data_IF_342598625871
#
_entry.id   IF_342598625871
#
_cell.length_a   1.000
_cell.length_b   1.000
_cell.length_c   1.000
_cell.angle_alpha   90.00
_cell.angle_beta   90.00
_cell.angle_gamma   90.00
#
_symmetry.space_group_name_H-M   'P 1'
#
loop_
_entity.id
_entity.type
_entity.pdbx_description
1 polymer ?
#
# COMPACT_ATOMS: atom_id res chain seq x y z
N UNK A 1 -26.84 8.88 43.78
CA UNK A 1 -26.09 7.68 42.19
C UNK A 1 -25.76 6.38 42.86
N UNK A 2 -25.72 5.66 42.84
CA UNK A 2 -25.21 4.14 43.06
C UNK A 2 -23.98 3.69 42.46
N UNK A 3 -23.18 3.79 43.52
CA UNK A 3 -21.46 3.28 43.35
C UNK A 3 -21.38 1.40 43.57
N UNK A 4 -20.27 1.48 42.52
CA UNK A 4 -20.20 -0.35 42.94
C UNK A 4 -18.27 -0.30 42.84
N UNK A 5 -17.88 -1.05 44.07
CA UNK A 5 -16.42 -1.45 44.08
C UNK A 5 -16.06 -2.63 43.02
N UNK A 6 -15.08 -1.87 42.07
CA UNK A 6 -14.25 -2.75 41.43
C UNK A 6 -13.53 -4.05 42.16
N UNK A 7 -13.66 -4.95 41.49
CA UNK A 7 -13.06 -6.09 41.89
C UNK A 7 -11.63 -6.17 41.72
N UNK A 8 -11.11 -5.78 40.63
CA UNK A 8 -9.64 -5.72 40.43
C UNK A 8 -8.72 -4.26 40.87
N UNK A 9 -9.35 -3.37 40.94
CA UNK A 9 -8.66 -2.00 41.25
C UNK A 9 -9.12 -1.60 42.56
N UNK A 10 -10.08 -2.45 43.18
CA UNK A 10 -10.89 -2.00 44.86
C UNK A 10 -11.28 -1.03 44.67
N UNK A 11 -11.35 0.20 44.18
CA UNK A 11 -11.88 1.55 43.66
C UNK A 11 -13.60 1.60 43.73
N UNK A 12 -14.13 2.52 44.42
CA UNK A 12 -15.52 3.09 44.35
C UNK A 12 -15.31 3.57 42.94
N UNK A 13 -16.78 3.21 42.34
CA UNK A 13 -17.14 4.02 40.95
C UNK A 13 -18.23 4.10 40.52
N UNK A 14 -18.75 4.93 39.81
CA UNK A 14 -20.20 5.08 39.35
C UNK A 14 -20.74 3.35 38.94
N UNK A 15 -21.75 3.66 38.78
CA UNK A 15 -22.33 2.10 37.79
C UNK A 15 -22.73 2.31 36.63
N UNK A 16 -22.10 3.75 35.73
CA UNK A 16 -22.06 3.98 34.56
C UNK A 16 -20.57 3.85 33.70
N UNK A 17 -19.65 3.13 34.98
CA UNK A 17 -18.49 3.04 34.75
C UNK A 17 -17.81 1.21 34.64
N UNK A 18 -19.15 0.78 34.69
CA UNK A 18 -19.02 -0.99 34.18
C UNK A 18 -19.99 -1.18 33.33
N UNK A 19 -19.45 -2.20 32.44
CA UNK A 19 -19.79 -2.72 31.50
C UNK A 19 -21.42 -3.97 32.01
N UNK A 20 -22.13 -3.50 31.19
CA UNK A 20 -23.62 -4.48 31.40
C UNK A 20 -23.45 -5.98 31.09
N UNK A 21 -24.15 -6.21 31.95
CA UNK A 21 -24.02 -7.86 32.01
C UNK A 21 -25.57 -8.55 32.82
N UNK A 22 -26.19 -9.15 31.84
CA UNK A 22 -27.75 -9.42 32.37
C UNK A 22 -27.32 -10.82 33.00
N UNK A 23 -26.28 -11.54 33.39
CA UNK A 23 -26.33 -13.00 34.12
C UNK A 23 -25.62 -12.25 35.31
N UNK A 24 -25.55 -10.69 35.94
CA UNK A 24 -24.95 -10.44 37.25
C UNK A 24 -26.23 -9.89 37.93
N UNK A 25 -26.45 -9.79 39.18
CA UNK A 25 -27.40 -9.27 39.86
C UNK A 25 -28.17 -8.25 39.68
N UNK A 26 -26.92 -7.16 39.96
CA UNK A 26 -26.86 -5.74 40.05
C UNK A 26 -26.48 -5.49 38.36
N UNK A 27 -26.50 -6.55 37.46
CA UNK A 27 -26.65 -6.09 35.75
C UNK A 27 -26.14 -5.07 35.22
N UNK A 28 -24.37 -5.21 35.84
CA UNK A 28 -23.36 -5.10 35.53
C UNK A 28 -22.05 -5.83 35.76
N UNK A 29 -21.06 -5.86 35.18
CA UNK A 29 -19.96 -6.84 35.07
C UNK A 29 -18.87 -6.43 36.59
N UNK A 30 -17.71 -7.18 37.26
CA UNK A 30 -17.46 -6.98 38.51
C UNK A 30 -16.51 -5.94 38.52
N UNK A 31 -15.64 -5.75 37.27
CA UNK A 31 -14.49 -5.01 37.00
C UNK A 31 -14.97 -3.76 36.31
N UNK A 32 -14.34 -2.59 36.62
CA UNK A 32 -14.91 -1.29 35.81
C UNK A 32 -14.27 -1.43 34.75
N UNK A 33 -14.56 -0.47 33.18
CA UNK A 33 -14.32 -0.57 31.82
C UNK A 33 -12.59 -0.02 32.04
N UNK A 34 -12.07 0.57 32.82
CA UNK A 34 -10.52 0.94 33.07
C UNK A 34 -9.87 0.06 32.93
N UNK A 35 -10.44 -0.76 33.55
CA UNK A 35 -9.76 -2.58 34.29
C UNK A 35 -9.67 -3.24 32.97
N UNK A 36 -10.90 -3.81 32.48
CA UNK A 36 -11.41 -4.16 31.14
C UNK A 36 -10.54 -3.86 29.92
N UNK A 37 -10.37 -2.27 29.88
CA UNK A 37 -9.05 -1.94 28.76
C UNK A 37 -8.21 -2.55 29.31
N UNK A 38 -7.46 -1.84 30.03
CA UNK A 38 -6.25 -2.54 30.59
C UNK A 38 -6.16 -4.01 30.25
N UNK A 39 -6.53 -4.84 31.02
CA UNK A 39 -6.84 -6.05 30.51
C UNK A 39 -7.31 -6.80 29.40
N UNK A 40 -7.74 -6.11 28.23
CA UNK A 40 -7.65 -6.31 26.46
C UNK A 40 -6.91 -4.86 26.04
N UNK A 41 -5.60 -4.63 26.42
CA UNK A 41 -4.92 -3.96 25.85
C UNK A 41 -3.90 -5.27 24.41
N UNK A 42 -4.27 -4.50 23.53
CA UNK A 42 -3.80 -5.11 22.41
C UNK A 42 -2.34 -5.42 22.06
N UNK A 43 -1.57 -6.90 22.21
CA UNK A 43 -0.48 -6.75 22.26
C UNK A 43 0.36 -5.19 21.88
N UNK A 44 1.88 -5.07 22.08
CA UNK A 44 2.23 -3.98 21.56
C UNK A 44 3.10 -4.78 20.34
N UNK A 45 3.83 -3.95 19.24
CA UNK A 45 4.09 -4.57 18.51
C UNK A 45 5.84 -4.98 18.55
N UNK A 46 6.32 -4.54 20.04
CA UNK A 46 7.53 -5.23 20.38
C UNK A 46 7.36 -6.50 21.76
N UNK A 47 6.01 -6.72 22.03
CA UNK A 47 5.93 -7.68 22.18
C UNK A 47 5.21 -9.25 21.72
N UNK A 48 4.54 -8.70 20.59
CA UNK A 48 4.57 -9.61 19.45
C UNK A 48 5.83 -10.09 18.57
N UNK A 49 6.98 -9.05 18.70
CA UNK A 49 8.32 -9.44 18.17
C UNK A 49 9.22 -9.97 18.83
N UNK A 50 9.04 -9.89 20.49
CA UNK A 50 9.36 -10.60 21.53
C UNK A 50 8.76 -12.08 21.08
N UNK A 51 7.88 -12.44 21.22
CA UNK A 51 7.34 -13.56 20.90
C UNK A 51 7.47 -14.27 19.80
N UNK A 52 7.65 -13.84 18.89
CA UNK A 52 8.05 -14.34 17.66
C UNK A 52 10.15 -14.78 17.74
N UNK A 53 10.65 -13.98 18.07
CA UNK A 53 12.17 -14.15 18.63
C UNK A 53 11.96 -15.71 19.55
N UNK A 54 10.92 -15.69 20.34
CA UNK A 54 11.19 -17.00 21.53
C UNK A 54 10.67 -18.05 20.53
N UNK A 55 9.81 -18.00 19.53
CA UNK A 55 9.40 -19.04 18.42
C UNK A 55 10.44 -19.45 17.56
N UNK A 56 11.01 -18.67 16.60
CA UNK A 56 12.40 -18.22 16.38
C UNK A 56 13.82 -19.28 16.74
N UNK A 57 13.74 -18.92 17.79
CA UNK A 57 14.50 -19.46 19.16
C UNK A 57 14.46 -21.10 19.51
N UNK A 58 13.32 -21.57 19.21
CA UNK A 58 12.94 -22.64 19.89
C UNK A 58 12.97 -23.80 18.83
N UNK A 59 12.90 -23.09 17.10
CA UNK A 59 12.93 -24.13 16.19
C UNK A 59 14.37 -24.03 16.20
N UNK A 60 15.16 -23.08 16.16
CA UNK A 60 16.67 -23.20 16.20
C UNK A 60 17.22 -24.44 17.09
N UNK A 61 17.25 -24.15 17.91
CA UNK A 61 17.90 -24.93 19.09
C UNK A 61 16.73 -26.21 19.04
N UNK A 62 15.77 -26.41 18.05
CA UNK A 62 15.03 -28.18 17.90
C UNK A 62 15.26 -28.33 16.51
N UNK A 63 16.41 -28.43 15.57
CA UNK A 63 16.28 -28.62 14.15
C UNK A 63 15.27 -29.51 14.07
N UNK A 64 15.14 -30.72 14.48
CA UNK A 64 14.47 -32.04 14.46
C UNK A 64 13.16 -31.90 15.01
N UNK A 65 12.42 -30.90 15.29
CA UNK A 65 10.94 -30.85 15.82
C UNK A 65 10.13 -31.18 15.17
N UNK A 66 9.47 -32.44 15.47
CA UNK A 66 8.08 -32.76 14.98
C UNK A 66 6.78 -32.20 15.50
N UNK A 67 5.88 -31.44 15.33
CA UNK A 67 4.54 -31.08 15.73
C UNK A 67 3.79 -32.09 15.29
N UNK A 68 2.59 -32.67 16.00
CA UNK A 68 1.24 -33.17 15.93
C UNK A 68 0.62 -32.44 15.10
N UNK A 69 -0.44 -32.64 13.86
CA UNK A 69 -1.24 -31.41 13.56
C UNK A 69 -2.83 -32.27 14.33
N UNK A 70 -3.52 -31.04 14.68
CA UNK A 70 -4.65 -31.03 15.42
C UNK A 70 -5.77 -31.64 14.43
N UNK A 71 -5.57 -31.72 13.66
CA UNK A 71 -6.64 -32.09 12.79
C UNK A 71 -6.18 -33.53 12.09
N UNK A 72 -5.65 -33.83 10.89
CA UNK A 72 -4.85 -34.86 10.48
C UNK A 72 -4.47 -36.33 11.76
N UNK A 73 -4.04 -35.27 12.77
CA UNK A 73 -3.46 -36.23 13.96
C UNK A 73 -1.68 -36.80 13.24
N UNK A 74 -1.41 -36.62 12.37
CA UNK A 74 0.10 -36.68 11.67
C UNK A 74 1.31 -35.60 12.53
N UNK A 75 2.04 -36.06 12.58
CA UNK A 75 3.68 -35.80 13.50
C UNK A 75 4.51 -35.26 12.36
N UNK A 76 4.20 -34.12 11.98
CA UNK A 76 4.93 -33.72 10.56
C UNK A 76 5.99 -32.94 11.17
N UNK A 77 7.04 -32.16 10.41
CA UNK A 77 8.38 -32.07 10.40
C UNK A 77 7.37 -30.31 10.52
N UNK A 78 8.57 -29.18 11.13
CA UNK A 78 8.03 -27.99 11.53
C UNK A 78 7.82 -26.86 9.76
N UNK A 79 8.28 -27.47 9.22
CA UNK A 79 7.89 -26.29 7.60
C UNK A 79 6.87 -26.90 7.10
N UNK A 80 5.84 -28.18 7.94
CA UNK A 80 4.83 -27.75 7.39
C UNK A 80 3.48 -27.09 8.15
N UNK A 81 3.93 -26.41 8.93
CA UNK A 81 3.27 -25.48 10.03
C UNK A 81 3.07 -23.96 9.23
N UNK A 82 2.49 -23.25 9.52
CA UNK A 82 2.23 -21.99 9.55
C UNK A 82 3.09 -20.93 10.40
N UNK A 83 3.60 -20.10 10.43
CA UNK A 83 4.43 -19.53 11.89
C UNK A 83 3.01 -18.99 12.71
N UNK A 84 3.00 -18.78 13.71
CA UNK A 84 1.69 -18.73 14.94
C UNK A 84 2.53 -18.29 16.12
N UNK A 85 2.68 -16.89 16.15
CA UNK A 85 3.56 -16.07 17.51
C UNK A 85 2.36 -15.96 19.05
N UNK A 86 1.60 -16.86 18.27
CA UNK A 86 0.48 -16.72 20.07
C UNK A 86 1.04 -18.61 20.49
N UNK A 87 1.80 -19.18 19.76
CA UNK A 87 2.05 -20.91 20.10
C UNK A 87 3.73 -20.57 20.77
N UNK A 88 3.98 -21.53 21.67
CA UNK A 88 5.21 -21.47 22.50
C UNK A 88 6.02 -21.80 21.73
N UNK A 89 5.98 -22.78 20.29
CA UNK A 89 6.88 -23.06 19.76
C UNK A 89 6.99 -22.27 18.14
N UNK A 90 5.85 -21.59 17.97
CA UNK A 90 5.98 -20.65 16.89
C UNK A 90 5.27 -21.01 15.66
N UNK A 91 4.78 -22.07 16.32
CA UNK A 91 3.59 -22.89 15.27
C UNK A 91 2.43 -23.08 15.00
N UNK A 92 1.56 -22.76 13.88
CA UNK A 92 0.09 -22.93 13.91
C UNK A 92 -0.36 -24.68 14.78
N UNK A 93 -1.60 -24.79 15.08
CA UNK A 93 -2.08 -25.87 15.31
C UNK A 93 -2.29 -27.00 14.46
N UNK A 94 -2.19 -26.96 13.21
CA UNK A 94 -2.85 -27.40 11.97
C UNK A 94 -1.77 -27.84 10.75
N UNK A 95 -1.48 -28.43 10.27
CA UNK A 95 -0.42 -28.42 9.26
C UNK A 95 -1.17 -27.65 7.40
N UNK A 96 -0.18 -27.39 6.99
CA UNK A 96 -0.87 -26.44 5.73
C UNK A 96 -1.54 -27.08 5.00
N UNK A 97 -1.65 -28.19 4.70
CA UNK A 97 -2.34 -29.45 4.12
C UNK A 97 -3.79 -29.28 4.43
N UNK A 98 -3.65 -29.44 5.84
CA UNK A 98 -5.19 -29.94 6.21
C UNK A 98 -5.62 -28.30 6.57
N UNK A 99 -4.65 -27.16 6.00
CA UNK A 99 -5.39 -25.46 6.29
C UNK A 99 -6.02 -25.43 4.97
N UNK A 100 -5.22 -25.72 4.20
CA UNK A 100 -5.55 -25.41 2.89
C UNK A 100 -6.66 -26.36 1.96
N UNK A 101 -7.06 -27.66 2.58
CA UNK A 101 -8.41 -28.48 2.59
C UNK A 101 -9.24 -27.64 3.03
N UNK A 102 -9.15 -27.52 4.68
CA UNK A 102 -10.61 -26.17 4.84
C UNK A 102 -10.64 -25.39 3.89
N UNK A 103 -9.33 -24.45 3.69
CA UNK A 103 -10.07 -23.41 2.77
C UNK A 103 -10.77 -23.74 1.36
N UNK A 104 -10.61 -24.57 0.81
CA UNK A 104 -11.14 -25.48 -0.53
C UNK A 104 -12.58 -25.87 -0.06
N UNK A 105 -12.79 -26.64 0.84
CA UNK A 105 -14.22 -26.85 1.24
C UNK A 105 -14.86 -26.17 2.03
N UNK A 106 -14.21 -24.62 2.56
CA UNK A 106 -15.11 -23.43 3.33
C UNK A 106 -14.93 -22.43 2.01
N UNK A 107 -14.79 -22.53 0.64
CA UNK A 107 -14.47 -21.41 0.20
C UNK A 107 -15.39 -20.24 -0.20
N UNK A 108 -16.58 -20.80 -0.89
CA UNK A 108 -17.87 -20.24 -0.71
C UNK A 108 -17.87 -19.77 0.86
N UNK A 109 -18.19 -20.19 2.01
CA UNK A 109 -18.54 -19.53 2.80
C UNK A 109 -17.53 -17.99 3.50
N UNK A 110 -16.23 -18.53 3.20
CA UNK A 110 -15.32 -17.74 3.81
C UNK A 110 -15.57 -16.35 2.45
N UNK A 111 -15.93 -16.57 0.69
CA UNK A 111 -16.22 -15.27 0.38
C UNK A 111 -17.35 -14.48 0.63
N UNK A 112 -18.28 -15.33 1.49
CA UNK A 112 -19.66 -14.93 1.25
C UNK A 112 -19.56 -13.95 3.12
N UNK A 113 -18.58 -14.42 3.59
CA UNK A 113 -17.74 -13.63 4.70
C UNK A 113 -17.05 -12.83 5.24
N UNK A 114 -16.27 -12.41 3.97
CA UNK A 114 -15.53 -11.84 3.63
C UNK A 114 -16.17 -10.76 3.08
N UNK A 115 -16.71 -10.84 1.72
CA UNK A 115 -18.03 -10.11 1.25
C UNK A 115 -18.89 -8.79 1.90
N UNK A 116 -19.06 -9.69 3.33
CA UNK A 116 -19.91 -9.26 4.16
C UNK A 116 -19.36 -7.85 5.02
N UNK A 117 -17.84 -8.60 5.47
CA UNK A 117 -17.08 -7.81 6.27
C UNK A 117 -16.83 -6.25 5.78
N UNK A 118 -16.31 -6.74 4.21
CA UNK A 118 -16.10 -5.38 3.09
C UNK A 118 -16.97 -4.72 3.47
N UNK A 119 -18.56 -4.96 3.13
CA UNK A 119 -19.25 -4.00 3.00
C UNK A 119 -19.87 -3.57 4.55
N UNK A 120 -19.91 -3.80 5.61
CA UNK A 120 -20.25 -3.36 6.82
C UNK A 120 -18.59 -2.65 7.25
N UNK A 121 -17.77 -2.72 6.96
CA UNK A 121 -16.75 -2.22 7.26
C UNK A 121 -15.93 -0.78 6.16
N UNK A 122 -16.39 -1.08 5.12
CA UNK A 122 -16.23 -0.13 4.05
C UNK A 122 -15.01 1.33 4.24
N UNK A 123 -16.21 2.00 4.93
CA UNK A 123 -15.40 3.44 5.57
C UNK A 123 -14.11 3.45 6.35
N UNK A 124 -14.29 2.33 7.37
CA UNK A 124 -12.84 1.63 8.00
C UNK A 124 -11.76 1.66 7.23
N UNK A 125 -12.15 0.84 6.38
CA UNK A 125 -11.21 0.52 5.49
C UNK A 125 -10.24 1.03 4.49
N UNK A 126 -11.41 2.21 4.25
CA UNK A 126 -11.43 3.33 3.31
C UNK A 126 -10.25 4.16 3.88
N UNK A 127 -10.67 4.51 5.13
CA UNK A 127 -9.85 5.48 6.14
C UNK A 127 -8.40 4.93 6.39
N UNK A 128 -8.49 3.33 6.85
CA UNK A 128 -6.79 3.02 6.73
C UNK A 128 -6.40 2.96 5.49
N UNK A 129 -6.98 2.70 4.45
CA UNK A 129 -5.77 2.81 2.81
C UNK A 129 -5.47 4.60 2.82
N UNK A 130 -6.27 4.99 3.31
CA UNK A 130 -6.15 6.51 2.92
C UNK A 130 -4.79 6.97 3.96
N UNK A 131 -4.76 6.57 5.20
CA UNK A 131 -3.82 6.94 6.08
C UNK A 131 -2.55 6.10 5.55
N UNK A 132 -2.47 4.97 5.44
CA UNK A 132 -1.34 4.39 4.31
C UNK A 132 -0.58 5.41 3.32
N UNK A 133 -1.36 5.81 2.39
CA UNK A 133 -1.32 6.79 1.03
C UNK A 133 -0.70 7.41 1.42
N UNK A 134 -1.47 8.43 2.70
CA UNK A 134 -0.40 9.70 3.21
C UNK A 134 0.63 9.27 3.97
N UNK A 135 0.82 8.29 4.91
CA UNK A 135 2.05 8.12 5.55
C UNK A 135 3.14 8.00 4.05
N UNK A 136 2.88 6.80 3.38
CA UNK A 136 3.95 6.85 1.93
C UNK A 136 4.23 8.05 1.23
N UNK A 137 3.02 8.96 1.04
CA UNK A 137 3.76 10.21 0.46
C UNK A 137 4.17 10.93 1.12
N UNK A 138 4.61 11.11 2.67
CA UNK A 138 5.08 11.96 3.12
C UNK A 138 6.73 11.28 3.29
N UNK A 139 6.89 9.66 3.76
CA UNK A 139 8.13 8.64 4.07
C UNK A 139 8.79 8.69 2.58
N UNK A 140 8.20 8.31 1.52
CA UNK A 140 8.80 7.23 0.34
C UNK A 140 8.82 8.47 -0.66
N UNK A 141 9.93 8.89 -1.01
CA UNK A 141 9.69 9.85 -2.54
C UNK A 141 9.40 9.62 -3.47
N UNK A 142 10.40 7.86 -3.76
CA UNK A 142 10.07 7.13 -4.96
C UNK A 142 8.50 7.01 -4.77
N UNK A 143 8.02 6.53 -4.34
CA UNK A 143 5.95 6.46 -4.35
C UNK A 143 5.50 7.92 -4.44
N UNK A 144 6.12 8.93 -3.54
CA UNK A 144 5.66 9.70 -4.37
C UNK A 144 5.81 10.16 -5.32
N UNK A 145 6.82 10.20 -6.22
CA UNK A 145 7.16 10.16 -7.45
C UNK A 145 6.43 9.40 -8.57
N UNK A 146 6.08 8.25 -7.97
CA UNK A 146 5.48 6.96 -8.88
C UNK A 146 3.65 7.33 -8.94
N UNK A 147 3.21 8.02 -7.99
CA UNK A 147 2.14 8.47 -8.26
C UNK A 147 2.02 9.89 -9.02
N UNK A 148 3.11 10.83 -8.76
CA UNK A 148 2.48 11.54 -9.82
C UNK A 148 2.85 11.61 -11.32
N UNK A 149 3.87 10.87 -11.40
CA UNK A 149 3.76 10.62 -12.91
C UNK A 149 2.70 9.25 -13.48
N UNK A 150 2.16 8.52 -12.86
CA UNK A 150 1.19 7.81 -13.01
C UNK A 150 -0.27 8.66 -13.33
N UNK A 151 0.05 9.74 -12.73
CA UNK A 151 -1.48 10.94 -12.65
C UNK A 151 -1.32 11.26 -14.08
N UNK A 152 0.16 12.06 -14.20
CA UNK A 152 0.50 12.88 -15.10
C UNK A 152 0.14 12.13 -16.62
N UNK A 153 0.33 11.04 -16.70
CA UNK A 153 0.16 10.17 -18.01
C UNK A 153 -1.09 9.93 -18.13
N UNK A 154 -2.03 9.23 -16.97
CA UNK A 154 -3.35 9.44 -16.69
C UNK A 154 -4.26 10.38 -17.36
N UNK A 155 -3.68 11.69 -16.92
CA UNK A 155 -4.48 13.11 -16.79
C UNK A 155 -4.04 13.49 -18.71
N UNK A 156 -2.97 12.82 -19.50
CA UNK A 156 -2.66 12.92 -20.75
C UNK A 156 -3.76 12.44 -21.53
N UNK A 157 -4.10 10.85 -21.40
CA UNK A 157 -5.07 10.63 -21.94
C UNK A 157 -6.64 11.23 -21.82
N UNK A 158 -6.69 11.60 -20.66
CA UNK A 158 -8.12 11.78 -20.45
C UNK A 158 -8.41 13.02 -21.08
N UNK A 159 -7.22 14.16 -21.03
CA UNK A 159 -7.53 15.73 -21.40
C UNK A 159 -7.58 15.43 -23.31
N UNK A 160 -7.29 14.27 -23.70
CA UNK A 160 -7.41 13.71 -25.01
C UNK A 160 -8.78 13.42 -25.59
N UNK A 161 -9.34 13.06 -24.57
CA UNK A 161 -10.83 12.25 -24.73
C UNK A 161 -10.70 10.46 -24.91
N UNK A 162 -9.26 10.04 -24.29
CA UNK A 162 -9.12 8.03 -24.44
C UNK A 162 -9.14 7.97 -22.85
N UNK A 163 -9.41 6.59 -23.29
CA UNK A 163 -9.09 6.11 -22.20
C UNK A 163 -7.85 5.23 -21.97
N UNK A 164 -6.75 5.29 -21.27
CA UNK A 164 -6.05 4.61 -20.87
C UNK A 164 -5.70 2.90 -20.57
N UNK A 165 -5.07 2.04 -21.39
CA UNK A 165 -5.49 0.56 -21.05
C UNK A 165 -4.19 0.24 -21.18
N UNK A 166 -2.81 0.44 -21.01
CA UNK A 166 -1.20 0.24 -20.40
C UNK A 166 -0.98 0.36 -19.36
N UNK A 167 -0.44 -0.32 -18.37
CA UNK A 167 0.32 0.42 -17.73
C UNK A 167 1.27 1.18 -18.31
N UNK A 168 1.66 2.76 -16.94
CA UNK A 168 2.34 3.76 -16.92
C UNK A 168 4.36 3.43 -17.56
N UNK A 169 4.24 2.14 -16.66
CA UNK A 169 5.92 1.74 -16.99
C UNK A 169 5.78 1.51 -18.43
N UNK A 170 5.14 0.98 -18.89
CA UNK A 170 4.93 0.13 -20.45
C UNK A 170 4.65 1.11 -21.39
N UNK A 171 4.25 2.49 -21.27
CA UNK A 171 3.80 3.94 -21.90
C UNK A 171 5.07 4.50 -21.50
N UNK A 172 5.96 4.78 -20.60
CA UNK A 172 7.08 5.22 -20.16
C UNK A 172 8.46 4.61 -21.10
N UNK A 173 8.40 3.03 -21.38
CA UNK A 173 9.33 2.43 -21.78
C UNK A 173 10.39 2.24 -20.33
N UNK A 174 10.63 2.62 -19.26
CA UNK A 174 11.70 2.71 -18.65
C UNK A 174 10.84 2.62 -17.21
N UNK A 175 11.53 2.13 -16.10
CA UNK A 175 11.32 1.46 -14.62
C UNK A 175 10.86 3.30 -13.79
N UNK A 176 10.41 2.89 -12.45
CA UNK A 176 10.20 4.49 -11.96
C UNK A 176 11.89 5.16 -11.22
N UNK A 177 12.92 3.98 -10.68
CA UNK A 177 13.72 4.03 -10.51
C UNK A 177 15.05 5.35 -11.30
N UNK A 178 14.56 4.34 -12.76
CA UNK A 178 15.88 4.81 -13.52
C UNK A 178 15.13 6.09 -13.92
N UNK A 179 14.01 6.23 -14.23
CA UNK A 179 13.06 7.52 -14.25
C UNK A 179 13.61 8.90 -13.33
N UNK A 180 13.15 8.50 -12.48
CA UNK A 180 14.07 9.38 -11.41
C UNK A 180 15.47 9.87 -11.21
N UNK A 181 16.40 9.11 -11.91
CA UNK A 181 17.57 8.99 -11.78
C UNK A 181 17.51 10.10 -13.52
N UNK A 182 16.80 9.42 -14.40
CA UNK A 182 16.82 10.38 -15.56
C UNK A 182 16.52 11.53 -15.46
N UNK A 183 15.55 11.90 -14.50
CA UNK A 183 15.10 13.56 -14.34
C UNK A 183 15.87 14.40 -13.66
N UNK A 184 15.97 13.59 -12.67
CA UNK A 184 17.03 14.31 -11.58
C UNK A 184 18.34 14.73 -12.68
N UNK A 185 18.76 14.34 -13.38
CA UNK A 185 20.18 14.48 -14.68
C UNK A 185 19.85 14.91 -15.96
N UNK A 186 19.58 14.32 -16.68
CA UNK A 186 19.28 14.98 -17.76
C UNK A 186 18.29 15.54 -18.45
N UNK A 187 17.17 15.57 -17.81
CA UNK A 187 15.90 16.56 -17.62
C UNK A 187 15.62 17.36 -16.60
N UNK A 188 16.59 17.75 -16.06
CA UNK A 188 16.15 18.89 -15.02
C UNK A 188 16.38 19.87 -14.72
N UNK A 189 17.20 20.34 -15.71
CA UNK A 189 17.66 22.11 -16.29
C UNK A 189 18.77 22.19 -14.55
N UNK A 190 19.33 21.46 -13.78
CA UNK A 190 19.24 21.60 -12.57
C UNK A 190 18.23 21.56 -11.34
N UNK A 191 17.19 20.85 -11.70
CA UNK A 191 16.41 20.54 -10.93
C UNK A 191 16.68 19.38 -10.43
N UNK A 192 15.74 19.04 -9.11
CA UNK A 192 15.60 18.29 -8.50
C UNK A 192 14.19 17.62 -8.47
N UNK A 193 13.70 16.13 -8.09
CA UNK A 193 12.47 16.25 -7.71
C UNK A 193 11.92 16.76 -6.42
N UNK A 194 13.03 16.71 -5.42
CA UNK A 194 13.00 16.82 -4.01
C UNK A 194 13.33 18.51 -4.06
N UNK A 195 13.50 19.27 -5.00
CA UNK A 195 13.76 20.55 -4.91
C UNK A 195 12.55 21.28 -4.41
N UNK A 196 11.70 21.37 -4.03
CA UNK A 196 9.77 21.84 -3.40
C UNK A 196 9.21 21.47 -4.45
N UNK A 197 8.26 23.05 -4.95
CA UNK A 197 7.34 22.95 -5.39
C UNK A 197 7.64 22.16 -7.26
N UNK A 198 8.11 21.24 -7.48
CA UNK A 198 8.55 20.65 -8.78
C UNK A 198 7.64 20.00 -9.72
N UNK A 199 7.24 20.08 -10.68
CA UNK A 199 5.99 19.53 -11.64
C UNK A 199 6.94 18.50 -12.81
N UNK A 200 6.48 17.52 -13.00
CA UNK A 200 6.56 16.36 -13.95
C UNK A 200 6.22 16.92 -14.71
N UNK A 201 6.18 17.62 -16.44
CA UNK A 201 5.74 18.00 -17.62
C UNK A 201 6.54 17.03 -18.94
N UNK A 202 5.66 17.13 -19.95
CA UNK A 202 5.84 17.03 -21.09
C UNK A 202 6.77 18.09 -21.89
N UNK A 203 7.84 17.83 -22.44
CA UNK A 203 8.50 19.11 -23.27
C UNK A 203 7.84 18.91 -24.51
N UNK A 204 7.62 18.00 -25.43
CA UNK A 204 6.19 18.50 -26.46
C UNK A 204 5.20 17.97 -25.91
N UNK A 205 4.69 19.69 -26.17
CA UNK A 205 3.11 18.97 -25.61
C UNK A 205 1.65 17.96 -26.02
N UNK A 206 1.24 17.30 -25.16
CA UNK A 206 0.07 16.11 -25.59
C UNK A 206 -0.44 16.49 -26.54
N UNK A 207 -1.24 18.08 -26.20
CA UNK A 207 -2.14 19.05 -27.45
C UNK A 207 -1.60 18.14 -29.01
N UNK A 208 -0.61 17.99 -29.12
CA UNK A 208 0.25 17.79 -30.51
C UNK A 208 -0.63 16.59 -31.05
N UNK A 209 -0.69 15.46 -30.00
CA UNK A 209 -1.40 14.56 -30.47
C UNK A 209 -2.64 14.34 -30.85
N UNK A 210 -3.04 13.30 -32.42
CA UNK A 210 -4.46 13.33 -32.71
C UNK A 210 -5.17 12.50 -32.03
N UNK A 211 -4.56 11.08 -31.97
CA UNK A 211 -5.36 9.52 -31.76
C UNK A 211 -4.39 8.86 -30.32
N UNK A 212 -5.20 8.19 -29.86
CA UNK A 212 -4.62 7.31 -28.73
C UNK A 212 -3.17 6.88 -28.92
N UNK A 213 -3.05 6.44 -29.99
CA UNK A 213 -1.45 6.02 -29.99
C UNK A 213 -0.31 6.67 -30.17
N UNK A 214 -0.85 7.94 -30.56
CA UNK A 214 0.46 9.22 -30.44
C UNK A 214 -0.11 9.82 -29.16
N UNK A 215 -0.62 10.10 -28.39
CA UNK A 215 -0.62 9.74 -26.80
C UNK A 215 0.18 8.80 -25.91
N UNK A 216 0.18 8.14 -26.45
CA UNK A 216 1.26 6.96 -25.33
C UNK A 216 2.49 7.21 -26.28
N UNK A 217 2.73 7.66 -27.58
CA UNK A 217 4.12 8.22 -27.98
C UNK A 217 4.72 9.08 -27.21
N UNK A 218 4.03 10.33 -26.95
CA UNK A 218 4.00 11.11 -26.12
C UNK A 218 4.48 11.11 -24.74
N UNK A 219 4.19 10.50 -23.93
CA UNK A 219 4.45 9.43 -22.53
C UNK A 219 6.00 8.89 -22.54
N UNK A 220 6.09 8.56 -23.60
CA UNK A 220 7.58 7.95 -23.57
C UNK A 220 8.30 8.87 -22.70
N UNK A 221 9.61 8.09 -21.91
CA UNK A 221 10.75 9.16 -20.93
C UNK A 221 11.12 9.80 -21.41
N UNK A 222 11.70 9.69 -22.55
CA UNK A 222 12.67 11.17 -22.92
C UNK A 222 11.79 12.51 -23.35
N UNK A 223 10.42 12.15 -23.23
CA UNK A 223 9.85 13.58 -23.24
C UNK A 223 9.15 14.02 -22.16
N UNK A 224 9.49 13.59 -21.16
CA UNK A 224 9.55 14.13 -19.72
C UNK A 224 10.46 14.92 -19.10
N UNK A 225 10.59 15.94 -18.19
CA UNK A 225 11.04 17.30 -17.97
C UNK A 225 11.03 17.22 -16.08
N UNK A 226 11.89 17.71 -15.97
CA UNK A 226 11.12 18.52 -14.08
C UNK A 226 10.99 20.00 -14.80
N UNK A 227 9.99 20.95 -13.74
CA UNK A 227 10.36 22.22 -14.37
C UNK A 227 9.35 22.66 -12.63
N UNK A 228 10.05 24.22 -12.34
CA UNK A 228 9.08 24.43 -11.63
C UNK A 228 7.65 24.50 -11.67
N UNK A 229 6.97 25.08 -10.98
CA UNK A 229 5.31 25.30 -11.12
C UNK A 229 5.02 26.77 -11.79
N UNK A 230 5.70 27.39 -11.55
CA UNK A 230 5.76 28.78 -12.26
C UNK A 230 5.98 28.47 -13.59
N UNK A 231 7.87 28.18 -13.59
CA UNK A 231 7.84 27.79 -15.47
C UNK A 231 6.74 26.50 -16.45
N UNK A 232 6.35 25.81 -15.49
CA UNK A 232 5.41 25.00 -15.93
C UNK A 232 4.04 25.56 -16.79
N UNK A 233 3.60 26.77 -15.47
CA UNK A 233 2.53 27.11 -15.59
C UNK A 233 2.75 28.41 -17.45
N UNK A 234 3.88 28.99 -17.15
CA UNK A 234 4.55 30.17 -18.42
C UNK A 234 4.63 29.59 -19.66
N UNK A 235 4.89 28.44 -19.36
CA UNK A 235 5.47 27.35 -20.96
C UNK A 235 4.11 27.09 -21.56
N UNK A 236 2.90 26.49 -20.74
CA UNK A 236 1.80 25.96 -21.38
C UNK A 236 1.92 25.18 -22.57
N UNK A 237 1.13 25.53 -23.49
CA UNK A 237 1.51 24.70 -24.71
C UNK A 237 2.79 24.87 -25.63
N UNK A 238 3.80 25.72 -24.93
CA UNK A 238 4.87 26.65 -26.00
C UNK A 238 5.22 24.93 -26.93
N UNK A 239 5.80 25.50 -28.22
CA UNK A 239 6.98 24.97 -28.96
C UNK A 239 8.43 24.74 -27.89
N UNK A 240 8.66 23.19 -28.22
CA UNK A 240 10.14 22.99 -27.50
C UNK A 240 11.47 23.57 -28.44
N UNK A 241 12.31 24.02 -27.67
CA UNK A 241 13.46 24.64 -28.15
C UNK A 241 14.22 23.43 -29.00
N UNK A 242 15.16 23.62 -29.98
CA UNK A 242 15.74 22.84 -30.69
C UNK A 242 16.72 21.66 -29.88
N UNK A 243 17.16 22.86 -29.19
CA UNK A 243 17.53 21.70 -27.97
C UNK A 243 17.16 20.34 -27.23
N UNK A 244 15.74 20.95 -26.86
CA UNK A 244 15.01 20.09 -26.15
C UNK A 244 14.23 18.98 -26.94
N UNK A 245 14.28 18.86 -27.96
CA UNK A 245 14.04 18.50 -29.31
C UNK A 245 15.15 17.34 -29.39
N UNK A 246 15.85 17.53 -29.79
CA UNK A 246 16.77 17.24 -30.13
C UNK A 246 16.71 16.09 -28.82
N UNK A 247 17.42 16.56 -27.51
CA UNK A 247 17.29 15.27 -26.35
C UNK A 247 16.53 14.48 -26.89
N UNK A 248 14.65 14.96 -26.77
CA UNK A 248 13.79 14.12 -26.90
C UNK A 248 14.09 12.61 -27.88
N UNK A 249 14.37 13.19 -29.23
CA UNK A 249 14.70 12.34 -30.39
C UNK A 249 16.03 11.05 -29.90
N UNK A 250 16.78 11.70 -29.73
CA UNK A 250 18.12 10.66 -29.33
C UNK A 250 17.78 9.91 -28.63
N UNK A 251 17.11 9.69 -27.32
CA UNK A 251 16.91 9.09 -26.52
C UNK A 251 15.34 7.98 -26.59
N UNK A 252 14.55 8.68 -27.82
CA UNK A 252 13.39 7.72 -27.92
C UNK A 252 13.65 6.74 -28.83
N UNK A 253 12.57 5.76 -28.39
CA UNK A 253 12.71 4.36 -28.66
C UNK A 253 12.04 4.10 -30.45
N UNK A 254 11.20 5.03 -30.50
CA UNK A 254 10.54 4.79 -31.96
C UNK A 254 10.73 6.42 -32.61
N UNK A 255 11.78 6.81 -32.72
CA UNK A 255 11.91 8.47 -33.35
C UNK A 255 11.02 9.12 -34.75
N UNK A 256 10.93 7.64 -35.53
CA UNK A 256 9.95 7.82 -36.83
C UNK A 256 8.47 8.15 -36.15
N UNK A 257 8.10 7.29 -35.39
CA UNK A 257 6.74 7.64 -35.00
C UNK A 257 6.48 8.79 -34.33
N UNK A 258 7.23 9.95 -33.54
CA UNK A 258 7.49 10.69 -32.80
C UNK A 258 7.81 11.85 -33.75
N UNK A 259 8.05 11.90 -34.89
CA UNK A 259 8.78 12.77 -36.07
C UNK A 259 7.02 13.03 -36.55
N UNK A 260 6.43 12.11 -36.58
CA UNK A 260 4.72 12.07 -37.19
C UNK A 260 3.74 12.69 -36.60
N UNK A 261 3.92 12.39 -35.01
CA UNK A 261 3.52 13.30 -34.20
C UNK A 261 3.44 14.57 -34.32
N UNK A 262 4.67 15.09 -34.88
CA UNK A 262 5.24 16.21 -34.66
C UNK A 262 4.76 17.39 -35.67
N UNK A 263 5.09 16.41 -36.87
CA UNK A 263 5.64 17.36 -38.29
C UNK A 263 4.16 16.58 -39.13
N UNK A 264 3.67 16.06 -39.19
CA UNK A 264 2.56 15.38 -39.94
C UNK A 264 1.27 15.37 -39.30
#
# INVERSE_FOLDING_TARGET
>A
MKNKKCSKCKEEREMSEFSKDKYKPDGHRPSCKICERKAHKKPTNESREAKRKIGLKFLKDNPDYKKTCSKCKESLEASNFNKNNKSKDGLGFSCKSCEKQYSVDNRESLKIKAREYRKNNRQKIRDCKNRRHHERMEEDSLYKFEIKTRKLIQSSFYRKGFTKNSRASELLCINYDDLMVWLNGEASNGLTFDSGDIHIDHVIPINKARNKEEVAVLNHYSNLQLMTAFDNISKSDSEPSWEEMKRVFSNHNNPDKLFDVIFN
#
